data_IF_229210292353
#
_entry.id   IF_229210292353
#
_cell.length_a   1.000
_cell.length_b   1.000
_cell.length_c   1.000
_cell.angle_alpha   90.00
_cell.angle_beta   90.00
_cell.angle_gamma   90.00
#
_symmetry.space_group_name_H-M   'P 1'
#
loop_
_entity.id
_entity.type
_entity.pdbx_description
1 polymer ?
#
# COMPACT_ATOMS: atom_id res chain seq x y z
N UNK A 1 5.61 -23.59 -62.49
CA UNK A 1 5.21 -24.40 -61.41
C UNK A 1 5.77 -24.64 -59.72
N UNK A 2 6.99 -24.31 -60.05
CA UNK A 2 7.62 -24.36 -58.41
C UNK A 2 7.85 -23.27 -57.28
N UNK A 3 7.98 -21.88 -58.19
CA UNK A 3 7.75 -20.82 -57.51
C UNK A 3 6.48 -20.30 -57.15
N UNK A 4 5.15 -20.82 -57.56
CA UNK A 4 4.23 -20.51 -56.84
C UNK A 4 3.80 -20.94 -55.70
N UNK A 5 4.45 -22.77 -55.82
CA UNK A 5 4.20 -23.70 -54.39
C UNK A 5 5.35 -22.86 -53.24
N UNK A 6 6.38 -22.34 -53.29
CA UNK A 6 7.29 -22.18 -52.75
C UNK A 6 6.80 -20.89 -52.39
N UNK A 7 5.98 -19.52 -52.76
CA UNK A 7 5.72 -18.43 -52.41
C UNK A 7 4.46 -18.68 -51.39
N UNK A 8 3.50 -19.90 -51.69
CA UNK A 8 2.20 -20.10 -51.05
C UNK A 8 2.66 -20.94 -49.48
N UNK A 9 3.89 -21.75 -49.86
CA UNK A 9 4.62 -22.14 -48.71
C UNK A 9 5.47 -21.18 -47.28
N UNK A 10 5.26 -19.97 -47.81
CA UNK A 10 6.08 -18.90 -47.18
C UNK A 10 4.92 -18.46 -46.54
N UNK A 11 3.96 -17.68 -46.79
CA UNK A 11 2.57 -17.34 -46.78
C UNK A 11 2.04 -18.18 -45.32
N UNK A 12 1.94 -19.66 -45.80
CA UNK A 12 1.02 -20.20 -44.29
C UNK A 12 2.11 -20.23 -43.46
N UNK A 13 3.29 -20.68 -43.57
CA UNK A 13 4.20 -20.55 -42.40
C UNK A 13 3.93 -18.89 -41.76
N UNK A 14 3.35 -17.77 -42.47
CA UNK A 14 3.29 -15.95 -41.88
C UNK A 14 2.47 -16.25 -40.80
N UNK A 15 1.35 -17.15 -41.35
CA UNK A 15 0.37 -17.18 -40.51
C UNK A 15 -0.15 -17.78 -39.23
N UNK A 16 1.01 -18.69 -38.95
CA UNK A 16 0.85 -19.57 -37.62
C UNK A 16 1.58 -18.72 -36.29
N UNK A 17 2.41 -17.53 -37.07
CA UNK A 17 3.11 -16.74 -35.57
C UNK A 17 2.22 -16.27 -34.73
N UNK A 18 1.06 -16.07 -34.53
CA UNK A 18 0.41 -14.98 -34.36
C UNK A 18 -0.33 -15.53 -33.17
N UNK A 19 -0.66 -16.65 -32.36
CA UNK A 19 -1.67 -17.22 -31.66
C UNK A 19 -0.70 -16.89 -29.93
N UNK A 20 -0.41 -15.21 -29.35
CA UNK A 20 0.03 -15.38 -27.82
C UNK A 20 -1.15 -15.03 -27.12
N UNK A 21 -1.71 -15.95 -26.66
CA UNK A 21 -2.94 -16.00 -25.55
C UNK A 21 -2.66 -15.23 -24.72
N UNK A 22 -2.51 -13.75 -24.25
CA UNK A 22 -2.83 -12.79 -22.99
C UNK A 22 -3.71 -13.16 -22.41
N UNK A 23 -3.69 -13.09 -21.24
CA UNK A 23 -4.63 -13.48 -20.19
C UNK A 23 -4.39 -12.15 -19.62
N UNK A 24 -5.89 -11.54 -18.74
CA UNK A 24 -5.39 -10.54 -18.04
C UNK A 24 -6.28 -10.53 -16.33
N UNK A 25 -5.28 -10.04 -15.45
CA UNK A 25 -5.69 -10.24 -14.42
C UNK A 25 -6.48 -9.09 -13.83
N UNK A 26 -7.64 -9.29 -13.23
CA UNK A 26 -8.32 -8.17 -12.02
C UNK A 26 -8.20 -8.92 -10.83
N UNK A 27 -8.00 -7.62 -9.62
CA UNK A 27 -8.58 -7.90 -8.31
C UNK A 27 -9.57 -7.19 -7.68
N UNK A 28 -10.31 -7.42 -7.57
CA UNK A 28 -11.58 -6.66 -6.59
C UNK A 28 -10.93 -5.48 -5.36
N UNK A 29 -11.25 -4.14 -6.20
CA UNK A 29 -10.70 -2.89 -5.06
C UNK A 29 -11.45 -3.57 -4.14
N UNK A 30 -10.04 -3.35 -2.85
CA UNK A 30 -10.69 -3.25 -1.40
C UNK A 30 -11.09 -2.09 -1.03
N UNK A 31 -12.04 -2.40 -0.98
CA UNK A 31 -12.29 -0.66 0.15
C UNK A 31 -11.61 -0.40 1.38
N UNK A 32 -11.66 0.94 1.32
CA UNK A 32 -10.67 2.05 2.73
C UNK A 32 -11.76 1.81 3.96
N UNK A 33 -11.13 1.83 5.08
CA UNK A 33 -12.12 2.04 6.72
C UNK A 33 -12.25 2.62 7.20
N UNK A 34 -12.44 3.85 7.20
CA UNK A 34 -12.21 5.22 7.86
C UNK A 34 -13.49 5.65 8.93
N UNK A 35 -13.29 6.13 10.27
CA UNK A 35 -13.73 6.32 10.96
C UNK A 35 -12.89 7.58 11.67
N UNK A 36 -13.65 8.74 11.44
CA UNK A 36 -13.37 9.93 11.71
C UNK A 36 -14.51 11.01 12.81
N UNK A 37 -14.09 11.71 13.48
CA UNK A 37 -14.99 12.57 14.50
C UNK A 37 -15.35 13.70 14.14
N UNK A 38 -16.12 14.60 14.45
CA UNK A 38 -17.07 15.59 14.07
C UNK A 38 -15.70 17.24 14.28
N UNK A 39 -15.04 16.46 15.88
CA UNK A 39 -13.96 17.16 16.74
C UNK A 39 -13.05 17.50 15.78
N UNK A 40 -12.75 16.57 15.12
CA UNK A 40 -11.28 16.43 14.50
C UNK A 40 -11.42 17.29 12.84
N UNK A 41 -12.86 17.21 12.65
CA UNK A 41 -13.14 18.03 11.19
C UNK A 41 -13.13 19.94 11.52
N UNK A 42 -13.83 19.87 12.71
CA UNK A 42 -14.38 21.36 12.65
C UNK A 42 -12.64 22.10 13.34
N UNK A 43 -12.14 21.06 14.30
CA UNK A 43 -10.41 21.53 14.58
C UNK A 43 -9.39 22.04 13.28
N UNK A 44 -9.27 21.07 12.46
CA UNK A 44 -8.74 21.16 11.31
C UNK A 44 -9.18 22.75 10.38
N UNK A 45 -10.77 22.19 9.84
CA UNK A 45 -11.20 23.37 9.10
C UNK A 45 -10.76 24.91 9.81
N UNK A 46 -10.70 24.95 11.21
CA UNK A 46 -10.68 26.17 12.13
C UNK A 46 -9.10 26.36 12.08
N UNK A 47 -8.13 25.41 12.36
CA UNK A 47 -6.81 25.71 12.52
C UNK A 47 -6.18 25.15 11.15
N UNK A 48 -5.82 26.25 10.04
CA UNK A 48 -5.01 25.92 8.79
C UNK A 48 -3.85 25.10 8.99
N UNK A 49 -3.20 25.32 9.97
CA UNK A 49 -1.61 24.99 10.00
C UNK A 49 -1.71 24.20 10.92
N UNK A 50 -2.45 23.21 11.50
CA UNK A 50 -2.16 22.44 12.81
C UNK A 50 -0.66 21.72 12.80
N UNK A 51 -0.41 21.65 13.79
CA UNK A 51 0.98 20.75 14.31
C UNK A 51 0.69 19.37 14.93
N UNK A 52 1.66 18.78 14.00
CA UNK A 52 1.51 17.33 13.83
C UNK A 52 2.65 16.64 14.36
N UNK A 53 2.44 15.88 15.07
CA UNK A 53 3.69 14.32 15.52
C UNK A 53 3.09 13.28 14.79
N UNK A 54 4.25 12.37 13.99
CA UNK A 54 4.08 10.79 13.38
C UNK A 54 4.71 10.10 14.55
N UNK A 55 3.71 9.73 15.22
CA UNK A 55 4.43 8.38 15.74
C UNK A 55 4.07 6.94 15.47
N UNK A 56 5.63 6.04 15.78
CA UNK A 56 5.08 5.09 14.87
C UNK A 56 5.55 4.02 16.29
N UNK A 57 4.71 2.91 15.96
CA UNK A 57 4.82 1.84 16.93
C UNK A 57 5.84 1.07 16.79
N UNK A 58 6.57 0.25 17.71
CA UNK A 58 7.30 -0.81 17.24
C UNK A 58 6.79 -2.29 16.43
N UNK A 59 5.66 -2.25 17.33
CA UNK A 59 5.15 -3.21 16.36
C UNK A 59 3.79 -3.01 14.95
N UNK A 60 4.71 -1.75 14.19
CA UNK A 60 3.48 -1.37 13.19
C UNK A 60 3.97 -2.65 11.86
N UNK A 61 5.41 -2.11 12.04
CA UNK A 61 6.07 -3.52 10.58
C UNK A 61 5.81 -4.75 11.10
N UNK A 62 4.67 -5.68 9.81
CA UNK A 62 4.88 -7.15 9.97
C UNK A 62 5.69 -7.99 9.12
N UNK A 63 6.77 -7.31 8.78
CA UNK A 63 7.21 -8.13 7.81
C UNK A 63 8.85 -8.55 8.82
N UNK A 64 9.43 -9.53 8.71
CA UNK A 64 10.85 -9.70 9.41
C UNK A 64 11.91 -8.58 9.33
N UNK A 65 13.06 -8.96 10.57
CA UNK A 65 13.36 -7.52 11.05
C UNK A 65 14.25 -6.79 10.99
N UNK A 66 15.23 -7.06 9.45
CA UNK A 66 16.00 -6.84 8.77
C UNK A 66 15.83 -5.12 7.47
N UNK A 67 14.44 -4.61 7.75
CA UNK A 67 13.82 -3.90 6.74
C UNK A 67 14.00 -2.29 7.30
N UNK A 68 15.06 -1.29 6.99
CA UNK A 68 14.88 -0.10 7.39
C UNK A 68 13.55 0.48 6.93
N UNK A 69 12.33 1.03 7.68
CA UNK A 69 11.11 1.33 6.91
C UNK A 69 11.65 3.00 6.96
N UNK A 70 12.43 3.72 7.60
CA UNK A 70 11.99 5.19 8.18
C UNK A 70 11.86 6.19 6.69
N UNK A 71 12.10 5.33 5.65
CA UNK A 71 12.05 6.07 4.48
C UNK A 71 10.47 6.54 4.23
N UNK A 72 9.69 5.49 4.40
CA UNK A 72 8.09 5.87 4.47
C UNK A 72 7.82 6.29 5.65
N UNK A 73 8.80 6.61 6.80
CA UNK A 73 8.14 7.57 7.49
C UNK A 73 8.76 9.27 7.22
N UNK A 74 9.72 8.94 6.77
CA UNK A 74 9.84 10.41 6.20
C UNK A 74 8.66 11.22 4.67
N UNK A 75 8.44 10.12 4.15
CA UNK A 75 7.09 10.41 3.22
C UNK A 75 6.20 10.69 3.61
N UNK A 76 5.19 9.85 4.79
CA UNK A 76 4.46 10.37 5.30
C UNK A 76 4.29 12.47 6.00
N UNK A 77 5.87 12.07 6.96
CA UNK A 77 6.03 13.49 7.41
C UNK A 77 5.79 14.53 6.09
N UNK A 78 6.78 14.45 5.36
CA UNK A 78 6.98 15.60 3.82
C UNK A 78 4.95 15.62 3.13
N UNK A 79 4.60 14.65 3.42
CA UNK A 79 2.96 14.49 2.76
C UNK A 79 2.11 15.87 3.69
N UNK A 80 2.35 15.26 4.79
CA UNK A 80 2.10 15.74 5.99
C UNK A 80 2.40 17.39 5.79
N UNK A 81 3.12 17.94 5.77
CA UNK A 81 4.18 18.90 5.57
C UNK A 81 3.52 19.74 4.34
N UNK A 82 3.73 18.98 3.43
CA UNK A 82 2.91 19.58 1.97
C UNK A 82 1.53 19.98 1.88
N UNK A 83 0.54 19.16 2.83
CA UNK A 83 -0.72 19.26 3.38
C UNK A 83 -0.73 20.59 4.45
N UNK A 84 -0.13 21.13 4.20
CA UNK A 84 -0.24 22.58 5.36
C UNK A 84 0.16 21.98 6.53
N UNK A 85 0.17 20.92 7.22
CA UNK A 85 0.75 20.74 8.20
C UNK A 85 1.92 21.75 8.98
N UNK A 86 2.28 22.16 10.31
CA UNK A 86 3.71 21.90 10.98
C UNK A 86 4.05 20.86 11.03
N UNK A 87 5.00 19.74 10.94
CA UNK A 87 5.56 18.55 11.23
C UNK A 87 6.28 19.04 12.45
N UNK A 88 6.28 18.15 13.48
CA UNK A 88 7.55 17.81 14.57
C UNK A 88 8.35 16.60 14.97
N UNK A 89 9.05 17.02 15.34
CA UNK A 89 10.29 15.64 15.46
C UNK A 89 9.67 15.22 16.32
N UNK A 90 9.86 13.89 15.95
CA UNK A 90 9.50 12.39 16.28
C UNK A 90 10.22 12.13 17.66
N UNK A 91 11.22 12.05 17.43
CA UNK A 91 12.35 11.68 18.92
C UNK A 91 12.12 12.81 19.46
N UNK A 92 12.57 13.97 19.42
CA UNK A 92 12.03 14.84 20.49
C UNK A 92 10.52 14.19 21.58
N UNK A 93 9.63 14.14 20.42
CA UNK A 93 8.14 13.97 21.09
C UNK A 93 8.73 12.47 21.91
N UNK A 94 9.23 11.51 21.43
CA UNK A 94 9.62 10.00 22.25
C UNK A 94 10.36 10.48 23.41
N UNK A 95 11.13 11.58 23.55
CA UNK A 95 11.73 11.31 24.81
C UNK A 95 11.03 12.67 25.82
N UNK A 96 9.91 13.56 25.25
CA UNK A 96 9.03 14.13 26.23
C UNK A 96 8.13 12.93 26.93
N UNK A 97 7.53 11.99 26.07
CA UNK A 97 6.70 11.06 26.60
C UNK A 97 7.21 10.00 27.50
N UNK A 98 8.74 9.35 27.11
CA UNK A 98 9.53 7.98 27.44
C UNK A 98 9.91 8.78 29.07
N UNK A 99 10.42 10.05 29.26
CA UNK A 99 10.42 10.10 30.51
C UNK A 99 9.03 10.66 31.39
N UNK A 100 7.92 10.70 31.32
CA UNK A 100 6.64 10.63 32.01
C UNK A 100 6.19 8.74 32.41
N UNK A 101 5.90 8.90 33.53
CA UNK A 101 5.41 7.42 34.05
C UNK A 101 3.98 7.24 33.39
N UNK A 102 3.94 6.08 32.53
CA UNK A 102 3.19 5.48 32.02
C UNK A 102 1.60 5.81 32.20
N UNK A 103 1.25 7.05 32.40
CA UNK A 103 -0.55 7.58 32.21
C UNK A 103 -0.47 8.51 31.14
N UNK A 104 -0.04 8.34 30.01
CA UNK A 104 -0.08 9.73 29.25
C UNK A 104 -1.54 9.96 29.11
N UNK A 105 -2.04 10.70 29.76
CA UNK A 105 -2.59 12.08 29.89
C UNK A 105 -2.33 13.30 28.89
N UNK A 106 -2.42 12.83 27.60
CA UNK A 106 -1.85 13.46 26.51
C UNK A 106 -2.25 15.17 26.47
N UNK A 107 -3.34 15.31 27.34
CA UNK A 107 -3.83 16.91 27.42
C UNK A 107 -2.14 17.32 28.34
N UNK A 108 -1.49 16.92 28.76
CA UNK A 108 -0.23 17.56 29.39
C UNK A 108 0.70 17.57 28.55
N UNK A 109 0.63 16.39 27.54
CA UNK A 109 1.74 16.68 26.40
C UNK A 109 1.73 18.00 26.05
N UNK A 110 0.66 18.58 25.91
CA UNK A 110 0.78 19.65 25.26
C UNK A 110 1.34 20.96 25.63
N UNK A 111 1.80 21.20 27.11
CA UNK A 111 2.43 22.22 26.86
C UNK A 111 3.95 21.58 26.94
N UNK A 112 3.92 20.92 26.87
CA UNK A 112 5.69 20.09 26.80
C UNK A 112 6.50 20.07 25.35
N UNK A 113 5.06 19.55 24.32
CA UNK A 113 5.60 19.19 22.81
C UNK A 113 5.18 20.21 21.82
N UNK A 114 4.26 21.27 21.99
CA UNK A 114 3.45 22.79 21.27
C UNK A 114 3.10 21.32 20.37
N UNK A 115 2.09 20.78 20.48
CA UNK A 115 1.74 20.03 19.26
C UNK A 115 0.26 19.50 19.65
N UNK A 116 -0.21 19.83 18.28
CA UNK A 116 -1.87 19.81 18.37
C UNK A 116 -2.46 18.15 17.87
N UNK A 117 -1.94 17.84 17.28
CA UNK A 117 -2.57 15.95 16.64
C UNK A 117 -1.35 15.12 16.79
N UNK A 118 -1.60 13.73 17.56
CA UNK A 118 -1.03 13.01 17.67
C UNK A 118 -1.46 11.90 15.79
N UNK A 119 -0.56 11.96 14.64
CA UNK A 119 -0.99 10.67 13.64
C UNK A 119 0.18 9.56 14.18
N UNK A 120 -0.59 8.60 14.81
CA UNK A 120 -0.18 7.28 14.90
C UNK A 120 0.17 6.26 13.41
N UNK A 121 0.88 5.72 13.09
CA UNK A 121 1.27 4.75 12.16
C UNK A 121 0.97 3.00 13.42
N UNK A 122 0.18 3.23 12.78
CA UNK A 122 -0.78 1.89 14.24
C UNK A 122 -0.45 0.82 13.53
N UNK A 123 -0.21 0.28 11.82
CA UNK A 123 -0.27 -0.79 10.78
C UNK A 123 0.49 -0.16 9.73
N UNK A 124 1.44 -0.96 9.08
CA UNK A 124 2.00 -1.37 7.94
C UNK A 124 2.29 -2.44 7.28
N UNK A 125 1.28 -3.13 6.05
CA UNK A 125 1.36 -4.64 5.75
C UNK A 125 1.36 -4.43 4.27
N UNK A 126 2.76 -4.54 3.84
CA UNK A 126 3.52 -4.61 2.71
C UNK A 126 2.82 -6.23 2.00
N UNK A 127 2.63 -7.32 2.53
CA UNK A 127 2.28 -8.17 2.15
C UNK A 127 0.82 -8.91 1.99
N UNK A 128 0.31 -7.63 2.04
CA UNK A 128 -1.76 -8.58 1.40
C UNK A 128 -1.31 -9.18 0.96
N UNK A 129 -1.80 -10.77 0.47
CA UNK A 129 -1.85 -11.33 -0.43
C UNK A 129 -3.33 -11.52 -1.23
N UNK A 130 -3.38 -11.58 -2.29
CA UNK A 130 -4.51 -11.15 -3.37
C UNK A 130 -4.22 -12.38 -4.47
N UNK A 131 -5.55 -13.26 -4.10
CA UNK A 131 -5.00 -14.90 -5.16
C UNK A 131 -6.64 -14.71 -5.91
N UNK A 132 -6.21 -15.11 -7.18
CA UNK A 132 -7.66 -15.18 -8.17
C UNK A 132 -7.16 -16.40 -9.16
N UNK A 133 -8.28 -17.34 -9.43
CA UNK A 133 -8.36 -18.53 -10.44
C UNK A 133 -8.70 -17.61 -11.74
N UNK A 134 -9.27 -16.00 -12.00
CA UNK A 134 -10.02 -15.50 -13.09
C UNK A 134 -9.15 -14.83 -13.68
N UNK A 135 -9.68 -14.61 -14.91
CA UNK A 135 -9.13 -14.20 -16.05
C UNK A 135 -9.85 -13.61 -17.12
N UNK A 136 -9.48 -12.56 -17.82
CA UNK A 136 -10.04 -12.10 -19.00
C UNK A 136 -9.27 -12.49 -19.85
N UNK A 137 -9.81 -12.58 -21.12
CA UNK A 137 -9.13 -13.41 -22.10
C UNK A 137 -9.15 -12.04 -23.16
N UNK A 138 -8.30 -11.81 -24.45
CA UNK A 138 -8.51 -10.63 -25.38
C UNK A 138 -9.38 -10.27 -26.03
N UNK A 139 -10.57 -10.85 -25.84
CA UNK A 139 -11.64 -10.89 -26.24
C UNK A 139 -12.79 -9.86 -25.12
N UNK A 140 -11.91 -9.49 -23.79
CA UNK A 140 -12.52 -9.24 -22.45
C UNK A 140 -13.89 -10.63 -22.19
N UNK A 141 -13.73 -11.41 -22.04
CA UNK A 141 -14.85 -12.39 -21.78
C UNK A 141 -13.54 -13.09 -20.26
N UNK A 142 -14.79 -13.14 -19.17
CA UNK A 142 -13.95 -14.00 -17.72
C UNK A 142 -14.20 -15.20 -18.50
N UNK A 143 -12.84 -16.37 -17.85
CA UNK A 143 -12.66 -17.70 -17.63
C UNK A 143 -12.18 -17.75 -16.10
N UNK A 144 -12.42 -19.17 -16.05
CA UNK A 144 -11.94 -19.83 -15.20
C UNK A 144 -10.29 -20.55 -15.45
N UNK A 145 -9.43 -20.46 -14.82
CA UNK A 145 -8.10 -21.13 -14.71
C UNK A 145 -8.32 -22.54 -13.86
N UNK A 146 -8.30 -23.52 -14.45
CA UNK A 146 -8.59 -25.41 -13.66
C UNK A 146 -7.11 -25.14 -12.68
N UNK A 147 -6.32 -25.04 -13.43
CA UNK A 147 -5.01 -25.92 -12.76
C UNK A 147 -4.40 -24.64 -12.35
N UNK A 148 -4.51 -23.49 -11.67
CA UNK A 148 -3.72 -22.55 -11.39
C UNK A 148 -4.05 -21.45 -10.69
N UNK A 149 -3.90 -21.17 -9.91
CA UNK A 149 -3.83 -20.10 -8.53
C UNK A 149 -3.13 -18.74 -9.02
N UNK A 150 -3.18 -17.69 -9.39
CA UNK A 150 -2.86 -16.40 -9.76
C UNK A 150 -2.56 -15.58 -7.75
N UNK A 151 -1.16 -15.04 -7.54
CA UNK A 151 -0.96 -14.34 -6.65
C UNK A 151 -0.78 -13.08 -6.54
N UNK A 152 -0.91 -11.93 -6.20
CA UNK A 152 0.20 -10.56 -6.42
C UNK A 152 -0.20 -10.48 -4.70
N UNK A 153 1.05 -9.62 -4.56
CA UNK A 153 0.83 -8.61 -3.17
C UNK A 153 0.38 -7.46 -3.49
N UNK A 154 -0.27 -7.42 -2.67
CA UNK A 154 -0.68 -5.63 -2.05
C UNK A 154 -0.49 -4.84 -0.67
N UNK A 155 -0.65 -3.92 -0.70
CA UNK A 155 -0.74 -3.28 0.77
C UNK A 155 -1.68 -2.84 1.53
N UNK A 156 -1.41 -2.94 3.20
CA UNK A 156 -2.64 -1.84 3.91
C UNK A 156 -2.00 -1.12 4.71
N UNK A 157 -2.08 0.18 5.19
CA UNK A 157 -1.79 1.24 6.03
C UNK A 157 -2.82 1.94 6.83
N UNK A 158 -2.73 1.97 8.03
CA UNK A 158 -3.26 1.93 9.23
C UNK A 158 -3.03 3.22 10.27
N UNK A 159 -3.80 3.92 10.07
CA UNK A 159 -3.68 5.45 10.98
C UNK A 159 -4.68 5.41 12.07
N UNK A 160 -4.05 5.76 13.39
CA UNK A 160 -4.64 6.38 14.52
C UNK A 160 -4.57 8.06 14.56
N UNK A 161 -6.00 8.75 14.64
CA UNK A 161 -5.56 10.13 15.04
C UNK A 161 -6.07 10.50 16.60
N UNK A 162 -5.57 11.40 17.11
CA UNK A 162 -5.34 12.07 18.28
C UNK A 162 -5.58 13.16 18.21
N UNK A 163 -6.45 13.90 19.17
CA UNK A 163 -6.55 15.40 19.66
C UNK A 163 -5.48 15.56 20.78
N UNK A 164 -4.55 16.18 20.76
CA UNK A 164 -4.17 16.27 22.25
C UNK A 164 -4.50 17.02 22.84
N UNK A 165 -5.52 18.85 22.69
CA UNK A 165 -5.98 18.89 23.63
C UNK A 165 -7.36 18.56 24.15
N UNK A 166 -7.95 17.74 23.57
CA UNK A 166 -9.15 17.21 23.98
C UNK A 166 -9.14 15.47 24.45
N UNK A 167 -7.55 15.41 24.46
CA UNK A 167 -7.08 13.79 24.65
C UNK A 167 -8.24 12.95 24.24
N UNK A 168 -8.53 13.12 22.59
CA UNK A 168 -9.64 12.46 22.01
C UNK A 168 -9.11 11.30 21.04
N UNK A 169 -9.67 10.76 20.81
CA UNK A 169 -9.43 9.62 20.20
C UNK A 169 -10.11 9.78 18.44
N UNK A 170 -9.50 10.43 17.96
CA UNK A 170 -10.37 11.45 16.99
C UNK A 170 -10.68 10.50 15.50
N UNK A 171 -9.61 9.72 15.21
CA UNK A 171 -10.35 8.86 14.24
C UNK A 171 -9.26 7.41 13.93
N UNK A 172 -9.68 6.61 12.87
CA UNK A 172 -8.92 5.48 12.35
C UNK A 172 -9.17 5.39 11.10
N UNK A 173 -7.71 5.26 10.14
CA UNK A 173 -7.86 5.58 8.70
C UNK A 173 -6.83 4.04 8.45
N UNK A 174 -7.71 3.38 7.34
CA UNK A 174 -7.30 1.82 7.05
C UNK A 174 -7.57 1.90 5.51
N UNK A 175 -6.64 2.17 4.59
CA UNK A 175 -6.21 2.82 3.13
C UNK A 175 -5.66 1.09 2.77
N UNK A 176 -5.90 0.58 1.92
CA UNK A 176 -5.59 -0.85 0.98
C UNK A 176 -5.18 -0.18 -0.36
N UNK A 177 -4.37 -1.09 -0.57
CA UNK A 177 -3.83 -0.82 -2.01
C UNK A 177 -4.16 -2.34 -2.78
N UNK A 178 -4.89 -2.59 -3.88
CA UNK A 178 -5.43 -3.76 -4.35
C UNK A 178 -4.40 -3.55 -5.89
N UNK A 179 -3.56 -4.74 -6.06
CA UNK A 179 -2.94 -5.07 -7.07
C UNK A 179 -3.75 -5.30 -8.20
N UNK A 180 -3.09 -4.63 -9.26
CA UNK A 180 -4.27 -4.73 -10.98
C UNK A 180 -5.46 -4.53 -10.98
N UNK A 181 -5.76 -3.63 -10.20
CA UNK A 181 -7.33 -3.02 -10.16
C UNK A 181 -8.13 -3.40 -11.96
N UNK A 182 -7.14 -2.91 -12.20
CA UNK A 182 -7.70 -2.31 -13.98
C UNK A 182 -7.14 -3.25 -14.91
N UNK A 183 -6.45 -4.12 -14.35
CA UNK A 183 -5.72 -5.02 -15.01
C UNK A 183 -4.68 -4.99 -15.09
N UNK A 184 -3.66 -6.31 -15.67
CA UNK A 184 -2.48 -6.62 -15.39
C UNK A 184 -2.36 -7.49 -16.55
N UNK A 185 -0.97 -7.74 -17.33
CA UNK A 185 -1.69 -8.86 -18.43
C UNK A 185 -0.27 -9.61 -17.97
N UNK A 186 -0.80 -11.06 -18.35
CA UNK A 186 0.35 -12.24 -17.86
C UNK A 186 0.73 -12.65 -19.67
N UNK A 187 1.75 -12.60 -19.44
CA UNK A 187 2.38 -12.98 -20.58
C UNK A 187 2.72 -14.57 -20.88
N UNK A 188 3.55 -14.89 -19.31
CA UNK A 188 4.03 -16.35 -18.63
C UNK A 188 3.03 -17.06 -19.04
N UNK A 189 4.19 -18.36 -20.17
CA UNK A 189 3.33 -19.59 -20.25
C UNK A 189 3.00 -20.23 -18.92
N UNK A 190 2.32 -21.36 -18.90
CA UNK A 190 1.65 -22.47 -17.98
C UNK A 190 3.08 -23.61 -17.47
N UNK A 191 3.95 -23.39 -18.61
CA UNK A 191 5.33 -24.18 -17.92
C UNK A 191 6.69 -23.10 -17.85
N UNK A 192 6.39 -21.71 -17.48
CA UNK A 192 6.76 -20.82 -17.19
C UNK A 192 6.82 -20.42 -15.65
N UNK A 193 5.24 -20.62 -15.53
CA UNK A 193 4.71 -20.61 -13.78
C UNK A 193 5.08 -21.35 -12.97
N UNK A 194 5.32 -22.81 -13.67
CA UNK A 194 5.24 -24.02 -13.11
C UNK A 194 7.10 -24.24 -12.49
N UNK A 195 8.01 -23.43 -13.78
CA UNK A 195 9.40 -23.57 -13.48
C UNK A 195 9.23 -22.59 -12.24
N UNK A 196 9.12 -21.43 -12.28
CA UNK A 196 9.45 -20.07 -11.47
C UNK A 196 9.05 -20.64 -9.78
N UNK A 197 7.61 -21.52 -9.98
CA UNK A 197 7.26 -22.46 -8.33
C UNK A 197 8.24 -23.37 -7.67
N UNK A 198 8.32 -24.04 -9.08
CA UNK A 198 9.50 -25.22 -8.53
C UNK A 198 11.12 -24.77 -8.21
N UNK A 199 11.56 -23.29 -8.38
CA UNK A 199 12.46 -22.38 -8.37
C UNK A 199 12.51 -21.82 -7.14
N UNK A 200 11.02 -21.34 -6.50
CA UNK A 200 10.93 -20.60 -5.72
C UNK A 200 10.67 -21.40 -4.22
N UNK A 201 10.52 -22.47 -4.86
CA UNK A 201 9.90 -24.28 -3.61
C UNK A 201 11.52 -24.35 -3.03
N UNK A 202 13.30 -24.13 -4.07
CA UNK A 202 14.28 -24.69 -4.04
C UNK A 202 15.44 -23.53 -4.07
N UNK A 203 14.72 -22.23 -3.71
CA UNK A 203 15.56 -21.21 -2.98
C UNK A 203 15.53 -21.28 -1.55
N UNK A 204 16.64 -21.77 -0.73
CA UNK A 204 16.84 -21.57 0.66
C UNK A 204 16.17 -20.09 1.07
N UNK A 205 15.53 -20.21 2.08
CA UNK A 205 14.32 -18.93 2.89
C UNK A 205 15.40 -17.73 2.96
N UNK A 206 14.77 -17.31 2.01
CA UNK A 206 15.17 -15.31 1.51
C UNK A 206 13.67 -14.94 2.07
N UNK A 207 14.04 -13.72 2.42
CA UNK A 207 12.71 -13.26 2.77
C UNK A 207 12.24 -12.88 1.52
N UNK A 208 10.82 -12.91 1.62
CA UNK A 208 10.33 -12.36 0.51
C UNK A 208 10.09 -10.58 0.31
N UNK A 209 10.37 -10.37 -0.73
CA UNK A 209 9.98 -8.97 -1.15
C UNK A 209 8.61 -8.64 -1.22
N UNK A 210 7.54 -8.19 -0.55
CA UNK A 210 6.45 -8.08 -0.62
C UNK A 210 5.66 -7.28 -1.93
N UNK A 211 5.27 -6.08 -1.71
CA UNK A 211 4.90 -4.99 -2.58
C UNK A 211 6.73 -4.05 -3.06
N UNK A 212 6.75 -3.88 -3.96
CA UNK A 212 8.00 -3.55 -4.37
C UNK A 212 8.25 -2.17 -4.25
N UNK A 213 9.83 -2.09 -3.59
CA UNK A 213 9.50 -0.12 -2.72
C UNK A 213 8.77 0.96 -3.12
N UNK A 214 8.98 1.19 -4.76
CA UNK A 214 8.63 2.34 -5.07
C UNK A 214 6.99 2.11 -5.27
N UNK A 215 6.44 0.75 -5.97
CA UNK A 215 5.34 0.59 -5.46
C UNK A 215 4.33 1.17 -4.43
N UNK A 216 5.13 0.67 -2.67
CA UNK A 216 4.98 1.06 -1.81
C UNK A 216 5.07 2.44 -1.25
N UNK A 217 5.98 3.36 -1.97
CA UNK A 217 6.43 4.58 -1.59
C UNK A 217 5.07 5.40 -2.28
N UNK A 218 4.61 5.21 -3.26
CA UNK A 218 3.62 5.37 -3.84
C UNK A 218 2.35 5.67 -3.51
N UNK A 219 2.08 4.01 -3.02
CA UNK A 219 0.75 3.80 -2.26
C UNK A 219 1.05 4.67 -0.76
N UNK A 220 2.30 4.71 0.40
CA UNK A 220 2.04 5.60 1.59
C UNK A 220 1.72 6.85 0.75
N UNK A 221 2.61 7.56 -0.21
CA UNK A 221 2.11 8.76 -0.19
C UNK A 221 0.73 9.25 -0.76
N UNK A 222 0.16 8.45 -1.43
CA UNK A 222 -1.86 8.54 -2.04
C UNK A 222 -1.99 8.27 -0.60
N UNK A 223 -1.69 7.04 0.50
CA UNK A 223 -2.82 7.02 1.26
C UNK A 223 -2.45 8.13 2.74
N UNK A 224 -1.62 8.48 2.76
CA UNK A 224 -1.68 10.04 3.36
C UNK A 224 -1.82 11.52 2.86
N UNK A 225 -1.96 11.43 1.16
CA UNK A 225 -2.90 12.26 1.04
C UNK A 225 -4.47 11.98 1.27
N UNK A 226 -4.76 10.88 1.25
CA UNK A 226 -5.73 10.92 1.72
C UNK A 226 -6.66 10.81 2.87
N UNK A 227 -5.56 10.24 3.78
CA UNK A 227 -5.83 10.42 5.33
C UNK A 227 -6.30 12.13 5.56
N UNK A 228 -5.07 12.93 4.74
CA UNK A 228 -5.36 14.76 5.08
C UNK A 228 -7.11 15.09 4.62
N UNK A 229 -6.86 14.58 3.52
CA UNK A 229 -8.73 15.02 3.20
C UNK A 229 -9.75 14.12 4.24
N UNK A 230 -9.36 13.08 3.98
CA UNK A 230 -10.80 12.43 5.51
C UNK A 230 -10.44 13.14 6.03
N UNK A 231 -9.66 13.49 6.77
CA UNK A 231 -9.28 14.19 7.78
C UNK A 231 -10.49 15.61 8.27
N UNK A 232 -10.58 16.05 7.05
CA UNK A 232 -10.85 17.88 6.17
C UNK A 232 -12.37 17.16 6.00
N UNK A 233 -13.17 16.33 5.93
CA UNK A 233 -14.09 16.22 5.34
C UNK A 233 -15.22 15.75 6.39
#
# INVERSE_FOLDING_TARGET
MKIVTSILLVILMAILGGCSTSKTLRFSNKQDDIVNTESLRDFLNSNKNPKVVLRVNTSSYTVTEDENIDYLYNIIENQLLASGFVVRDRQLFNQIIGNEENTVDYEKLKDKSDTDLIIELTKLNPQVIYKTNKYFNKNGDERIESSFIHERYGASVEFKVILINSNEFAGIYKFNYTPCVDGCVISKSLKELTKERKAKEKEEKKGYEGVEKDELEIFIKDATQKLVAEMRD
#
